data_IF_156148243945
#
_entry.id   IF_156148243945
#
_cell.length_a   1.000
_cell.length_b   1.000
_cell.length_c   1.000
_cell.angle_alpha   90.00
_cell.angle_beta   90.00
_cell.angle_gamma   90.00
#
_symmetry.space_group_name_H-M   'P 1'
#
loop_
_entity.id
_entity.type
_entity.pdbx_description
1 polymer ?
#
# COMPACT_ATOMS: atom_id res chain seq x y z
N UNK A 1 6.01 9.27 15.99
CA UNK A 1 6.38 9.98 14.88
C UNK A 1 5.06 10.32 13.66
N UNK A 2 4.70 11.39 13.22
CA UNK A 2 3.17 11.99 12.59
C UNK A 2 3.67 11.66 11.42
N UNK A 3 2.46 10.74 10.46
CA UNK A 3 2.77 10.43 9.14
C UNK A 3 1.50 11.26 8.75
N UNK A 4 1.85 12.78 8.06
CA UNK A 4 1.08 13.61 6.96
C UNK A 4 0.98 13.80 5.62
N UNK A 5 1.63 13.01 5.21
CA UNK A 5 2.18 13.18 3.90
C UNK A 5 2.26 11.95 2.71
N UNK A 6 1.96 11.93 1.51
CA UNK A 6 2.29 10.32 0.91
C UNK A 6 3.39 9.72 0.91
N UNK A 7 4.37 10.70 0.65
CA UNK A 7 5.97 10.33 0.37
C UNK A 7 6.50 9.62 1.49
N UNK A 8 6.01 10.41 2.92
CA UNK A 8 6.70 9.77 4.49
C UNK A 8 6.16 8.66 4.67
N UNK A 9 4.54 8.10 4.09
CA UNK A 9 3.89 7.07 4.39
C UNK A 9 4.60 6.22 3.32
N UNK A 10 5.18 5.83 2.44
CA UNK A 10 5.45 5.15 0.88
C UNK A 10 7.07 5.03 2.07
N UNK A 11 7.51 5.42 2.04
CA UNK A 11 8.73 5.21 2.61
C UNK A 11 8.78 4.93 3.89
N UNK A 12 7.86 4.83 5.25
CA UNK A 12 7.34 4.09 6.03
C UNK A 12 7.25 2.51 6.24
N UNK A 13 6.48 2.83 4.85
CA UNK A 13 6.09 1.21 3.97
C UNK A 13 6.82 0.43 3.57
N UNK A 14 7.85 1.03 2.66
CA UNK A 14 9.04 0.30 2.64
C UNK A 14 9.91 0.31 3.25
N UNK A 15 10.17 0.57 4.16
CA UNK A 15 11.44 0.29 5.25
C UNK A 15 10.89 -1.10 5.87
N UNK A 16 9.91 -2.21 5.42
CA UNK A 16 9.43 -3.26 5.53
C UNK A 16 8.94 -3.73 4.44
N UNK A 17 9.71 -4.45 3.47
CA UNK A 17 9.90 -5.00 2.09
C UNK A 17 8.88 -6.07 2.08
N UNK A 18 7.52 -6.01 1.37
CA UNK A 18 6.64 -7.32 1.43
C UNK A 18 5.54 -7.32 2.30
N UNK A 19 6.09 -6.24 3.79
CA UNK A 19 4.68 -5.99 4.33
C UNK A 19 3.50 -5.81 4.24
N UNK A 20 3.10 -4.50 2.72
CA UNK A 20 2.02 -4.03 2.15
C UNK A 20 1.64 -4.98 1.38
N UNK A 21 2.75 -6.13 0.63
CA UNK A 21 2.31 -6.92 -0.38
C UNK A 21 1.33 -8.29 0.66
N UNK A 22 1.87 -8.10 1.47
CA UNK A 22 1.51 -9.56 2.03
C UNK A 22 0.17 -9.19 2.98
N UNK A 23 0.66 -8.21 4.09
CA UNK A 23 -1.40 -6.72 4.24
C UNK A 23 -2.32 -7.30 3.12
N UNK A 24 -2.23 -7.24 1.67
CA UNK A 24 -3.12 -7.08 0.84
C UNK A 24 -3.76 -8.33 0.63
N UNK A 25 -2.40 -9.55 0.45
CA UNK A 25 -3.20 -11.20 0.29
C UNK A 25 -3.44 -11.86 1.63
N UNK A 26 -2.22 -11.70 2.61
CA UNK A 26 -3.21 -12.27 3.76
C UNK A 26 -4.25 -11.69 4.72
N UNK A 27 -4.41 -10.52 4.80
CA UNK A 27 -5.36 -9.86 5.45
C UNK A 27 -6.67 -9.23 4.91
N UNK A 28 -6.72 -8.92 2.95
CA UNK A 28 -7.57 -8.57 2.75
C UNK A 28 -7.97 -9.40 1.22
N UNK A 29 -7.32 -10.63 1.21
CA UNK A 29 -7.52 -11.62 0.18
C UNK A 29 -7.42 -10.80 -1.13
N UNK A 30 -6.67 -9.50 -1.41
CA UNK A 30 -6.29 -9.13 -2.53
C UNK A 30 -5.88 -9.75 -3.24
N UNK A 31 -6.20 -10.55 -4.68
CA UNK A 31 -5.39 -10.97 -5.65
C UNK A 31 -3.98 -9.87 -6.08
N UNK A 32 -2.75 -10.14 -6.01
CA UNK A 32 -1.74 -8.68 -6.28
C UNK A 32 -1.53 -8.60 -7.76
N UNK A 33 -1.49 -10.25 -8.17
CA UNK A 33 -1.69 -10.37 -10.12
C UNK A 33 -2.55 -10.06 -11.00
N UNK A 34 -3.93 -9.42 -10.25
CA UNK A 34 -5.06 -8.95 -10.70
C UNK A 34 -5.29 -7.33 -10.74
N UNK A 35 -3.79 -6.28 -10.07
CA UNK A 35 -4.05 -5.36 -9.90
C UNK A 35 -3.66 -4.94 -10.58
N UNK A 36 -4.05 -3.87 -11.24
CA UNK A 36 -4.22 -2.83 -12.65
C UNK A 36 -4.17 -1.67 -12.65
N UNK A 37 -3.74 -1.10 -13.66
CA UNK A 37 -4.03 1.07 -13.64
C UNK A 37 -5.12 1.40 -13.62
N UNK A 38 -6.15 0.60 -13.55
CA UNK A 38 -7.78 0.79 -13.67
C UNK A 38 -8.54 0.71 -12.08
N UNK A 39 -7.46 -0.06 -11.40
CA UNK A 39 -7.74 -0.06 -9.81
C UNK A 39 -6.95 1.55 -9.04
N UNK A 40 -8.14 2.02 -9.70
CA UNK A 40 -7.69 3.60 -9.15
C UNK A 40 -8.42 3.48 -8.10
N UNK A 41 -9.52 3.35 -7.32
CA UNK A 41 -10.45 3.35 -6.41
C UNK A 41 -9.60 2.26 -5.10
N UNK A 42 -9.74 2.69 -3.99
CA UNK A 42 -9.58 1.54 -3.09
C UNK A 42 -10.51 0.40 -2.80
N UNK A 43 -11.24 0.69 -2.94
CA UNK A 43 -12.95 -0.29 -2.86
C UNK A 43 -12.50 -1.25 -4.62
N UNK A 44 -11.83 -0.55 -5.37
CA UNK A 44 -11.95 -1.47 -6.72
C UNK A 44 -11.18 -2.55 -6.93
N UNK A 45 -10.87 -2.89 -5.94
CA UNK A 45 -9.71 -4.04 -5.30
C UNK A 45 -10.31 -4.88 -4.82
N UNK A 46 -11.82 -4.60 -3.98
CA UNK A 46 -12.62 -5.15 -3.20
C UNK A 46 -12.16 -5.04 -1.39
N UNK A 47 -11.79 -4.11 -1.31
CA UNK A 47 -11.61 -3.19 -0.23
C UNK A 47 -12.45 -2.34 0.19
N UNK A 48 -13.58 -2.36 1.13
CA UNK A 48 -14.22 -2.37 1.52
C UNK A 48 -14.22 -0.85 2.61
N UNK A 49 -14.97 0.25 2.98
CA UNK A 49 -14.61 1.25 3.68
C UNK A 49 -14.16 0.55 5.31
N UNK A 50 -14.48 -0.71 5.30
CA UNK A 50 -13.93 -0.95 7.34
C UNK A 50 -12.87 -1.61 6.80
N UNK A 51 -12.48 -2.24 5.99
CA UNK A 51 -11.21 -2.91 5.52
C UNK A 51 -10.28 -1.68 5.24
N UNK A 52 -10.30 -0.57 4.89
CA UNK A 52 -9.66 0.60 4.23
C UNK A 52 -9.10 1.05 5.59
N UNK A 53 -9.66 1.31 6.57
CA UNK A 53 -9.60 2.05 7.90
C UNK A 53 -9.27 0.64 8.91
N UNK A 54 -9.08 -0.53 9.15
CA UNK A 54 -8.33 -1.21 9.54
C UNK A 54 -6.77 -1.30 9.01
N UNK A 55 -6.36 -1.40 7.66
CA UNK A 55 -5.36 -1.24 7.20
C UNK A 55 -4.72 0.07 8.02
N UNK A 56 -5.36 1.59 7.88
CA UNK A 56 -4.84 2.39 8.13
C UNK A 56 -4.03 2.34 9.85
N UNK A 57 -5.53 1.75 10.85
CA UNK A 57 -5.49 1.30 12.22
C UNK A 57 -3.53 0.51 11.86
N UNK A 58 -4.08 -0.44 11.82
CA UNK A 58 -2.49 -1.32 11.19
C UNK A 58 -1.37 -0.76 10.72
N UNK A 59 -1.32 0.26 9.78
CA UNK A 59 -0.26 0.90 9.34
C UNK A 59 0.10 1.87 10.87
N UNK A 60 -0.57 2.63 11.81
CA UNK A 60 -0.38 2.68 12.79
C UNK A 60 0.62 2.15 14.00
N UNK A 61 -0.14 0.91 14.07
CA UNK A 61 0.24 0.28 15.28
C UNK A 61 1.31 -0.69 14.61
N UNK A 62 1.55 -1.30 13.51
CA UNK A 62 2.58 -1.75 13.39
C UNK A 62 4.01 -1.16 13.01
N UNK A 63 3.91 0.42 12.98
CA UNK A 63 5.42 1.22 12.41
C UNK A 63 4.99 1.98 13.54
N UNK A 64 4.44 2.12 14.50
CA UNK A 64 4.00 3.31 15.78
C UNK A 64 4.21 4.66 15.01
N UNK A 65 3.06 4.41 14.26
CA UNK A 65 3.22 5.81 13.94
C UNK A 65 1.62 6.49 13.62
N UNK A 66 1.62 7.70 14.07
CA UNK A 66 0.38 8.35 14.08
C UNK A 66 -0.30 9.02 12.44
N UNK A 67 -0.99 8.47 12.21
CA UNK A 67 -1.78 9.15 10.54
C UNK A 67 -2.95 10.08 10.92
N UNK A 68 -3.28 11.34 11.05
CA UNK A 68 -4.29 12.23 11.60
C UNK A 68 -5.26 12.09 10.40
N UNK A 69 -6.66 12.18 10.65
CA UNK A 69 -7.89 12.00 10.00
C UNK A 69 -7.84 12.45 8.97
N UNK A 70 -7.43 14.02 8.66
CA UNK A 70 -7.18 14.41 7.46
C UNK A 70 -6.57 14.16 6.73
N UNK A 71 -5.43 13.71 6.29
CA UNK A 71 -4.70 12.69 5.82
C UNK A 71 -5.04 11.44 5.38
N UNK A 72 -5.46 10.71 6.36
CA UNK A 72 -6.86 9.52 6.00
C UNK A 72 -7.25 10.02 4.51
N UNK A 73 -8.40 10.98 4.64
CA UNK A 73 -9.38 11.34 4.11
C UNK A 73 -8.19 11.83 2.09
N UNK A 74 -6.75 12.26 2.17
CA UNK A 74 -5.84 12.29 0.93
C UNK A 74 -5.33 10.50 1.06
N UNK A 75 -5.09 10.00 1.34
CA UNK A 75 -4.73 8.69 0.98
C UNK A 75 -5.75 7.96 0.63
N UNK A 76 -7.08 8.20 0.99
CA UNK A 76 -8.12 7.63 0.23
C UNK A 76 -8.43 8.54 -1.07
N UNK A 77 -8.05 9.44 -0.99
CA UNK A 77 -8.44 9.82 -2.31
C UNK A 77 -6.71 9.91 -3.75
N UNK A 78 -6.38 9.40 -3.31
CA UNK A 78 -4.70 9.04 -3.58
C UNK A 78 -5.15 7.78 -4.73
N UNK A 79 -4.61 7.50 -6.23
CA UNK A 79 -4.90 6.12 -6.80
C UNK A 79 -4.46 5.14 -6.26
N UNK A 80 -5.33 4.21 -5.92
CA UNK A 80 -4.38 2.79 -5.08
C UNK A 80 -3.67 2.30 -6.11
N UNK A 81 -3.52 1.91 -7.24
CA UNK A 81 -2.73 1.59 -8.08
C UNK A 81 -0.97 2.13 -8.24
N UNK A 82 -1.34 3.66 -8.20
CA UNK A 82 0.13 4.11 -8.20
C UNK A 82 1.07 4.28 -6.77
N UNK A 83 0.04 4.13 -5.86
CA UNK A 83 0.28 3.77 -4.22
C UNK A 83 0.89 2.46 -4.24
N UNK A 84 0.24 1.86 -4.79
CA UNK A 84 0.98 0.24 -4.66
C UNK A 84 1.96 -0.06 -5.51
N UNK A 85 2.73 0.21 -6.51
CA UNK A 85 3.04 0.67 -7.57
C UNK A 85 4.32 0.87 -7.24
N UNK A 86 4.39 2.68 -6.44
CA UNK A 86 5.41 3.11 -5.18
C UNK A 86 5.73 2.39 -4.31
N UNK A 87 5.28 1.81 -3.35
CA UNK A 87 5.37 0.85 -2.42
C UNK A 87 6.23 -0.68 -2.49
N UNK A 88 5.82 -0.84 -3.37
CA UNK A 88 6.21 -2.47 -4.21
C UNK A 88 7.29 -2.16 -5.25
N UNK A 89 7.96 -0.96 -5.36
CA UNK A 89 9.04 -0.74 -6.55
C UNK A 89 9.91 -1.83 -6.28
N UNK A 90 10.63 -2.03 -5.27
CA UNK A 90 11.47 -3.01 -4.96
C UNK A 90 11.40 -4.18 -5.76
N UNK A 91 10.67 -4.56 -5.38
CA UNK A 91 10.08 -5.98 -5.67
C UNK A 91 9.64 -6.27 -7.46
N UNK A 92 9.15 -4.92 -7.73
CA UNK A 92 9.60 -5.14 -9.51
C UNK A 92 10.44 -5.00 -9.85
N UNK A 93 11.53 -4.09 -9.53
CA UNK A 93 12.86 -4.17 -9.76
C UNK A 93 13.67 -5.57 -9.78
N UNK A 94 13.37 -5.88 -8.71
CA UNK A 94 13.85 -7.38 -8.31
C UNK A 94 13.39 -8.65 -9.81
N UNK A 95 12.13 -8.69 -9.81
CA UNK A 95 11.86 -9.30 -11.10
C UNK A 95 12.10 -9.19 -12.39
N UNK A 96 11.78 -8.09 -12.59
CA UNK A 96 12.86 -6.88 -14.04
C UNK A 96 14.54 -8.04 -14.02
N UNK A 97 15.37 -7.88 -13.07
CA UNK A 97 16.53 -8.40 -13.36
C UNK A 97 16.61 -10.04 -13.18
N UNK A 98 15.46 -10.59 -12.44
CA UNK A 98 15.80 -12.06 -12.93
C UNK A 98 15.27 -12.16 -14.51
N UNK A 99 14.24 -11.72 -14.85
CA UNK A 99 13.72 -11.57 -16.45
C UNK A 99 15.12 -11.60 -17.31
N UNK A 100 15.98 -10.55 -16.71
CA UNK A 100 16.88 -10.33 -17.90
C UNK A 100 18.03 -11.79 -17.42
N UNK A 101 17.68 -12.13 -16.43
CA UNK A 101 18.74 -13.78 -16.74
C UNK A 101 20.49 -13.30 -15.78
N UNK A 102 19.91 -12.59 -15.34
CA UNK A 102 21.26 -11.80 -14.52
C UNK A 102 21.35 -12.40 -13.03
#
# INVERSE_FOLDING_TARGET
MIVDNIQDLITVLRSRPGYFDNMLEDKFSIQLDDLTPDNVKWYSTGMDDIDFIEMIMDFEKDFDIEIPDDFVEVIENTSFYKFYEQVSLARIREDKLNDLGI
#
